data_IF_056171336516
#
_entry.id   IF_056171336516
#
_cell.length_a   1.000
_cell.length_b   1.000
_cell.length_c   1.000
_cell.angle_alpha   90.00
_cell.angle_beta   90.00
_cell.angle_gamma   90.00
#
_symmetry.space_group_name_H-M   'P 1'
#
loop_
_entity.id
_entity.type
_entity.pdbx_description
1 polymer ?
#
# COMPACT_ATOMS: atom_id res chain seq x y z
N UNK A 1 1.04 21.34 -0.74
CA UNK A 1 0.38 21.30 0.80
C UNK A 1 1.19 20.40 1.71
N UNK A 2 1.42 20.85 2.91
CA UNK A 2 2.26 20.04 3.49
C UNK A 2 1.14 19.45 4.32
N UNK A 3 1.76 18.13 5.34
CA UNK A 3 0.98 17.35 6.07
C UNK A 3 0.06 18.20 6.95
N UNK A 4 0.83 19.06 7.59
CA UNK A 4 0.13 20.07 8.68
C UNK A 4 -0.70 20.70 8.32
N UNK A 5 -0.63 21.33 6.86
CA UNK A 5 -1.96 22.55 6.21
C UNK A 5 -2.89 21.21 6.23
N UNK A 6 -2.47 20.25 5.62
CA UNK A 6 -4.11 19.38 5.11
C UNK A 6 -4.71 18.80 6.33
N UNK A 7 -4.12 18.28 7.47
CA UNK A 7 -4.76 18.31 8.65
C UNK A 7 -5.12 19.53 9.39
N UNK A 8 -4.92 20.15 9.08
CA UNK A 8 -5.94 21.71 9.29
C UNK A 8 -7.03 22.26 8.74
N UNK A 9 -6.83 21.40 7.30
CA UNK A 9 -8.08 21.84 6.89
C UNK A 9 -9.62 20.41 6.81
N UNK A 10 -9.09 19.29 7.50
CA UNK A 10 -9.88 18.47 7.63
C UNK A 10 -10.56 18.45 9.16
N UNK A 11 -12.00 18.64 8.78
CA UNK A 11 -13.22 17.84 10.16
C UNK A 11 -12.85 17.07 11.22
N UNK A 12 -13.10 16.89 11.84
CA UNK A 12 -13.28 15.97 13.14
C UNK A 12 -13.57 14.32 12.74
N UNK A 13 -14.55 14.91 11.76
CA UNK A 13 -15.51 13.08 11.01
C UNK A 13 -14.44 12.89 10.14
N UNK A 14 -13.67 13.99 8.90
CA UNK A 14 -13.10 12.82 8.01
C UNK A 14 -11.59 12.94 9.08
N UNK A 15 -11.46 13.45 9.82
CA UNK A 15 -9.81 12.69 10.32
C UNK A 15 -10.33 11.28 10.66
N UNK A 16 -11.33 11.22 11.61
CA UNK A 16 -11.30 9.84 12.15
C UNK A 16 -11.92 8.87 10.66
N UNK A 17 -13.14 9.61 9.61
CA UNK A 17 -12.44 8.40 8.66
C UNK A 17 -11.56 8.08 7.61
N UNK A 18 -10.09 8.54 7.98
CA UNK A 18 -9.05 8.65 7.32
C UNK A 18 -8.60 7.20 8.30
N UNK A 19 -8.84 7.33 9.28
CA UNK A 19 -8.35 6.44 10.14
C UNK A 19 -8.86 4.76 9.99
N UNK A 20 -9.99 4.94 9.06
CA UNK A 20 -10.88 3.47 9.07
C UNK A 20 -10.69 2.71 7.97
N UNK A 21 -9.73 3.45 6.80
CA UNK A 21 -9.74 2.58 5.37
C UNK A 21 -10.93 3.39 4.90
N UNK A 22 -10.89 3.02 3.27
CA UNK A 22 -11.88 2.77 2.15
C UNK A 22 -12.35 1.84 1.74
N UNK A 23 -11.36 0.72 2.16
CA UNK A 23 -11.67 -1.11 2.06
C UNK A 23 -10.02 -2.08 2.64
N UNK A 24 -10.78 -2.62 2.18
CA UNK A 24 -8.95 -3.76 2.74
C UNK A 24 -7.53 -3.36 1.95
N UNK A 25 -7.46 -2.80 1.08
CA UNK A 25 -6.58 -1.96 0.44
C UNK A 25 -6.59 -0.70 0.27
N UNK A 26 -7.40 0.30 0.49
CA UNK A 26 -7.55 1.43 0.14
C UNK A 26 -7.76 2.72 1.51
N UNK A 27 -6.90 3.51 1.30
CA UNK A 27 -7.45 4.79 1.80
C UNK A 27 -8.41 5.15 2.27
N UNK A 28 -9.13 5.97 3.03
CA UNK A 28 -10.30 6.50 2.51
C UNK A 28 -10.51 8.03 1.79
N UNK A 29 -10.99 8.30 0.86
CA UNK A 29 -11.09 10.06 0.14
C UNK A 29 -10.87 11.01 1.03
N UNK A 30 -11.17 12.22 0.83
CA UNK A 30 -12.01 13.50 1.64
C UNK A 30 -11.78 14.50 -0.31
N UNK A 31 -12.87 14.25 -0.93
CA UNK A 31 -13.11 15.00 -2.20
C UNK A 31 -13.29 16.50 -1.69
N UNK A 32 -13.84 16.75 -0.62
CA UNK A 32 -13.81 18.65 -0.15
C UNK A 32 -12.37 18.85 -0.38
N UNK A 33 -11.04 18.17 -0.38
CA UNK A 33 -10.05 18.77 -0.06
C UNK A 33 -9.09 18.01 -1.08
N UNK A 34 -9.09 17.30 -1.91
CA UNK A 34 -9.20 16.79 -3.14
C UNK A 34 -8.20 16.02 -2.61
N UNK A 35 -8.36 14.93 -1.56
CA UNK A 35 -7.28 14.43 -1.22
C UNK A 35 -7.91 12.89 -2.00
N UNK A 36 -7.33 12.39 -2.16
CA UNK A 36 -7.03 11.10 -3.10
C UNK A 36 -7.16 9.79 -2.18
N UNK A 37 -7.82 8.62 -2.33
CA UNK A 37 -7.42 7.47 -1.67
C UNK A 37 -6.23 6.76 -2.48
N UNK A 38 -5.37 6.06 -1.56
CA UNK A 38 -4.15 5.45 -1.73
C UNK A 38 -4.33 4.18 -1.55
N UNK A 39 -3.78 3.43 -2.82
CA UNK A 39 -4.19 2.16 -2.78
C UNK A 39 -2.85 1.12 -1.98
N UNK A 40 -2.76 0.58 -0.69
CA UNK A 40 -1.97 0.33 -0.21
C UNK A 40 -1.41 -1.67 -1.09
N UNK A 41 -0.55 -1.76 -1.16
CA UNK A 41 -0.46 -3.05 -2.03
C UNK A 41 0.56 -4.01 -0.63
N UNK A 42 0.41 -5.14 -0.74
CA UNK A 42 1.18 -5.86 0.09
C UNK A 42 1.90 -7.15 -0.93
N UNK A 43 2.47 -8.33 -0.42
CA UNK A 43 3.31 -8.79 -0.85
C UNK A 43 4.45 -9.56 -0.22
N UNK A 44 5.02 -10.46 0.01
CA UNK A 44 6.05 -11.45 0.58
C UNK A 44 7.60 -11.37 -0.40
N UNK A 45 6.85 -11.91 -2.09
CA UNK A 45 8.11 -11.61 -2.30
C UNK A 45 8.15 -11.10 -3.84
N UNK A 46 7.10 -9.80 -4.25
CA UNK A 46 7.10 -8.92 -4.39
C UNK A 46 5.77 -8.16 -4.56
N UNK A 47 5.12 -7.29 -5.26
CA UNK A 47 3.85 -6.67 -5.14
C UNK A 47 2.96 -7.72 -5.36
N UNK A 48 1.67 -7.74 -4.82
CA UNK A 48 0.36 -8.35 -4.80
C UNK A 48 -0.73 -7.36 -5.31
N UNK A 49 -1.25 -7.15 -6.21
CA UNK A 49 -2.73 -6.28 -6.21
C UNK A 49 -3.83 -7.01 -6.63
N UNK A 50 -4.41 -7.46 -6.13
CA UNK A 50 -6.29 -7.87 -6.56
C UNK A 50 -6.65 -7.50 -7.69
N UNK A 51 -7.10 -7.86 -8.98
CA UNK A 51 -8.23 -7.12 -9.80
C UNK A 51 -9.46 -7.52 -9.68
N UNK A 52 -10.39 -6.12 -9.38
CA UNK A 52 -11.28 -6.21 -9.14
C UNK A 52 -11.89 -6.05 -8.02
N UNK A 53 -12.74 -6.67 -7.42
CA UNK A 53 -13.42 -6.59 -5.86
C UNK A 53 -12.31 -7.19 -4.71
N UNK A 54 -11.90 -6.52 -3.93
CA UNK A 54 -11.10 -7.07 -2.81
C UNK A 54 -11.51 -7.68 -2.31
N UNK A 55 -10.63 -9.15 -1.82
CA UNK A 55 -11.43 -9.95 -1.12
C UNK A 55 -10.01 -10.26 0.00
N UNK A 56 -10.23 -10.83 1.71
CA UNK A 56 -9.84 -11.25 2.80
C UNK A 56 -8.56 -12.03 2.42
N UNK A 57 -8.64 -13.35 1.71
CA UNK A 57 -8.42 -14.59 1.37
C UNK A 57 -7.46 -14.91 0.63
N UNK A 58 -7.49 -13.39 -0.04
CA UNK A 58 -6.81 -13.88 -1.44
C UNK A 58 -6.79 -14.53 -2.76
N UNK A 59 -8.05 -14.99 -2.89
CA UNK A 59 -8.56 -16.09 -3.79
C UNK A 59 -8.89 -15.26 -4.60
N UNK A 60 -9.05 -13.97 -5.19
CA UNK A 60 -9.41 -13.30 -6.18
C UNK A 60 -8.25 -13.30 -7.38
N UNK A 61 -7.93 -13.21 -8.33
CA UNK A 61 -6.71 -12.95 -9.17
C UNK A 61 -6.26 -12.13 -8.67
N UNK A 62 -5.09 -11.42 -9.27
CA UNK A 62 -4.08 -10.79 -9.13
C UNK A 62 -3.16 -10.09 -10.24
N UNK A 63 -2.98 -9.64 -10.50
CA UNK A 63 -2.21 -8.40 -11.28
C UNK A 63 -1.02 -9.10 -11.90
N UNK A 64 -0.24 -9.06 -12.72
CA UNK A 64 0.81 -9.82 -13.18
C UNK A 64 1.77 -8.99 -12.54
N UNK A 65 2.92 -9.38 -11.37
CA UNK A 65 4.39 -9.03 -11.10
C UNK A 65 5.37 -9.42 -11.10
N UNK A 66 6.22 -8.79 -10.78
CA UNK A 66 7.58 -9.84 -10.85
C UNK A 66 7.77 -10.24 -9.62
N UNK A 67 7.57 -11.80 -9.30
CA UNK A 67 8.42 -12.46 -7.96
C UNK A 67 9.72 -12.43 -7.86
N UNK A 68 10.15 -12.11 -6.98
CA UNK A 68 11.31 -12.23 -6.35
C UNK A 68 11.43 -13.26 -5.23
N UNK A 69 13.28 -13.49 -4.68
CA UNK A 69 13.65 -14.47 -4.50
C UNK A 69 12.67 -13.96 -2.88
N UNK A 70 12.60 -15.14 -2.12
CA UNK A 70 12.23 -15.53 -1.07
C UNK A 70 13.36 -14.71 0.13
N UNK A 71 12.39 -13.71 0.93
CA UNK A 71 12.95 -12.83 2.35
C UNK A 71 14.50 -13.88 3.00
N UNK A 72 14.48 -15.20 3.11
CA UNK A 72 15.11 -15.69 3.55
C UNK A 72 16.03 -16.50 2.74
N UNK A 73 15.90 -16.47 0.95
CA UNK A 73 16.96 -16.42 0.31
C UNK A 73 17.73 -15.07 0.07
N UNK A 74 16.87 -14.21 0.39
CA UNK A 74 17.95 -12.90 0.23
C UNK A 74 18.74 -12.77 1.51
N UNK A 75 18.16 -13.15 2.62
CA UNK A 75 19.17 -12.77 3.58
C UNK A 75 20.51 -13.72 3.96
N UNK A 76 20.76 -14.52 2.96
CA UNK A 76 22.06 -15.64 2.63
C UNK A 76 22.27 -14.99 1.85
N UNK A 77 22.36 -13.71 1.22
CA UNK A 77 23.54 -13.18 0.68
C UNK A 77 24.55 -12.37 1.84
N UNK A 78 24.10 -11.51 2.55
CA UNK A 78 24.67 -10.94 3.88
C UNK A 78 24.63 -9.89 3.05
N UNK A 79 23.99 -9.14 1.81
CA UNK A 79 24.68 -8.04 0.79
C UNK A 79 23.17 -7.24 1.32
N UNK A 80 23.27 -6.05 2.70
CA UNK A 80 22.70 -5.70 2.29
C UNK A 80 22.18 -3.76 1.11
N UNK A 81 23.11 -4.15 -0.02
CA UNK A 81 23.42 -3.26 -1.02
C UNK A 81 21.91 -3.68 -1.66
N UNK A 82 22.11 -5.23 -2.15
CA UNK A 82 21.50 -6.20 -3.26
C UNK A 82 19.63 -6.34 -2.60
N UNK A 83 19.58 -6.01 -1.01
CA UNK A 83 18.33 -5.84 -0.59
C UNK A 83 17.77 -4.58 -0.63
N UNK A 84 18.68 -3.76 -0.90
CA UNK A 84 18.37 -1.95 -1.30
C UNK A 84 17.51 -2.34 -2.65
N UNK A 85 18.46 -2.85 -3.50
CA UNK A 85 18.58 -2.75 -5.09
C UNK A 85 17.09 -3.33 -5.34
N UNK A 86 16.40 -4.88 -4.72
CA UNK A 86 15.43 -5.26 -5.12
C UNK A 86 14.58 -4.61 -4.33
N UNK A 87 14.42 -3.15 -3.03
CA UNK A 87 13.02 -3.05 -2.71
C UNK A 87 12.97 -2.11 -3.56
N UNK A 88 13.66 -1.90 -4.50
CA UNK A 88 13.69 -0.44 -5.38
C UNK A 88 12.52 -0.46 -6.60
N UNK A 89 13.41 -2.13 -7.05
CA UNK A 89 12.48 -2.69 -8.32
C UNK A 89 11.13 -3.00 -8.30
#
# INVERSE_FOLDING_TARGET
>A
MTPQELIQKLTLEEKITLLQGGSAWTTSSVPRILLKSIFLADGPHGLRKQVGSPDHLGLNESENATCFPTAATMANSWNPVLSRLLGRA
#
